data_IF_956844526382
#
_entry.id   IF_956844526382
#
_cell.length_a   1.000
_cell.length_b   1.000
_cell.length_c   1.000
_cell.angle_alpha   90.00
_cell.angle_beta   90.00
_cell.angle_gamma   90.00
#
_symmetry.space_group_name_H-M   'P 1'
#
loop_
_entity.id
_entity.type
_entity.pdbx_description
1 polymer ?
#
# COMPACT_ATOMS: atom_id res chain seq x y z
N UNK A 1 -22.06 -40.65 -0.45
CA UNK A 1 -20.56 -40.63 -1.31
C UNK A 1 -20.33 -39.55 -1.59
N UNK A 2 -18.92 -39.58 -1.70
CA UNK A 2 -18.43 -38.13 -2.49
C UNK A 2 -18.69 -38.25 -3.88
N UNK A 3 -18.93 -37.14 -4.72
CA UNK A 3 -19.15 -36.88 -6.01
C UNK A 3 -18.25 -36.11 -6.46
N UNK A 4 -17.98 -36.52 -7.57
CA UNK A 4 -16.68 -35.85 -8.49
C UNK A 4 -17.63 -34.10 -8.33
N UNK A 5 -18.40 -33.89 -8.65
CA UNK A 5 -19.28 -32.41 -8.34
C UNK A 5 -18.91 -31.86 -7.34
N UNK A 6 -19.05 -32.51 -5.59
CA UNK A 6 -18.73 -32.27 -4.11
C UNK A 6 -16.96 -31.73 -4.27
N UNK A 7 -16.31 -32.86 -4.50
CA UNK A 7 -14.65 -32.48 -4.76
C UNK A 7 -14.51 -30.95 -5.63
N UNK A 8 -15.23 -30.91 -6.25
CA UNK A 8 -15.17 -29.66 -8.03
C UNK A 8 -15.31 -28.21 -7.54
N UNK A 9 -16.76 -28.24 -6.75
CA UNK A 9 -17.23 -26.84 -6.02
C UNK A 9 -15.76 -26.24 -4.21
N UNK A 10 -15.62 -27.66 -3.52
CA UNK A 10 -14.57 -27.30 -2.61
C UNK A 10 -13.71 -26.88 -3.84
N UNK A 11 -12.70 -27.54 -4.80
CA UNK A 11 -11.61 -26.93 -4.99
C UNK A 11 -11.58 -25.58 -5.84
N UNK A 12 -12.77 -25.62 -6.30
CA UNK A 12 -12.88 -24.18 -6.80
C UNK A 12 -13.05 -22.74 -5.90
N UNK A 13 -13.88 -23.17 -4.96
CA UNK A 13 -14.35 -22.74 -3.64
C UNK A 13 -12.27 -21.79 -3.01
N UNK A 14 -11.60 -23.32 -2.88
CA UNK A 14 -10.04 -23.21 -2.42
C UNK A 14 -9.45 -21.77 -3.67
N UNK A 15 -9.23 -22.38 -4.74
CA UNK A 15 -8.64 -21.73 -5.57
C UNK A 15 -9.50 -19.85 -6.15
N UNK A 16 -10.09 -20.20 -5.86
CA UNK A 16 -11.20 -18.64 -5.23
C UNK A 16 -10.90 -18.04 -3.88
N UNK A 17 -10.77 -18.60 -2.96
CA UNK A 17 -10.57 -18.26 -1.69
C UNK A 17 -8.71 -17.69 -1.96
N UNK A 18 -8.04 -18.13 -2.76
CA UNK A 18 -6.48 -17.95 -2.68
C UNK A 18 -6.42 -16.70 -3.76
N UNK A 19 -7.02 -16.49 -4.97
CA UNK A 19 -7.12 -15.58 -5.73
C UNK A 19 -7.70 -13.99 -4.91
N UNK A 20 -8.62 -14.25 -4.11
CA UNK A 20 -8.83 -13.27 -3.29
C UNK A 20 -7.80 -12.67 -2.40
N UNK A 21 -6.88 -13.52 -1.81
CA UNK A 21 -6.21 -13.59 -1.16
C UNK A 21 -4.52 -12.76 -1.74
N UNK A 22 -3.83 -13.04 -2.96
CA UNK A 22 -2.87 -12.95 -3.99
C UNK A 22 -3.40 -11.55 -4.33
N UNK A 23 -4.49 -11.03 -4.73
CA UNK A 23 -5.32 -9.27 -4.94
C UNK A 23 -4.90 -8.55 -3.84
N UNK A 24 -5.48 -9.09 -2.89
CA UNK A 24 -4.96 -8.39 -1.27
C UNK A 24 -3.42 -7.66 -1.18
N UNK A 25 -2.54 -9.41 -1.46
CA UNK A 25 -1.34 -8.83 -0.75
C UNK A 25 -0.56 -8.33 -2.41
N UNK A 26 -1.28 -8.48 -3.42
CA UNK A 26 -0.51 -7.14 -4.60
C UNK A 26 -1.07 -5.82 -4.58
N UNK A 27 -2.16 -5.37 -4.09
CA UNK A 27 -2.69 -4.15 -3.84
C UNK A 27 -1.94 -3.86 -2.69
N UNK A 28 -2.06 -4.28 -1.58
CA UNK A 28 -0.97 -3.71 -0.53
C UNK A 28 0.47 -3.26 -0.72
N UNK A 29 1.24 -4.15 -1.64
CA UNK A 29 2.58 -4.04 -2.34
C UNK A 29 2.22 -2.84 -3.31
N UNK A 30 1.51 -2.49 -3.88
CA UNK A 30 1.27 -1.40 -4.64
C UNK A 30 1.36 0.18 -4.30
N UNK A 31 0.63 -0.23 -3.08
CA UNK A 31 -0.22 1.06 -2.09
C UNK A 31 1.62 1.27 -1.45
N UNK A 32 1.82 0.43 -0.93
CA UNK A 32 3.13 -0.04 -0.18
C UNK A 32 4.10 1.26 -0.80
N UNK A 33 4.44 0.91 -1.65
CA UNK A 33 5.78 0.80 -3.06
C UNK A 33 5.54 2.67 -3.31
N UNK A 34 4.12 2.78 -3.61
CA UNK A 34 3.56 4.16 -4.14
C UNK A 34 3.99 5.47 -2.91
N UNK A 35 3.48 4.92 -1.63
CA UNK A 35 3.65 5.80 -0.15
C UNK A 35 4.91 5.64 -0.16
N UNK A 36 6.02 5.11 -0.50
CA UNK A 36 7.44 4.95 -0.37
C UNK A 36 8.37 5.52 -2.05
N UNK A 37 7.93 5.33 -2.58
CA UNK A 37 8.18 6.35 -3.95
C UNK A 37 7.98 7.64 -3.53
N UNK A 38 6.46 7.86 -3.72
CA UNK A 38 5.74 9.66 -3.31
C UNK A 38 7.07 9.90 -1.93
N UNK A 39 6.88 9.70 -1.01
CA UNK A 39 7.91 10.35 0.26
C UNK A 39 9.42 10.32 -0.34
N UNK A 40 10.06 9.62 -0.69
CA UNK A 40 11.01 9.41 -1.44
C UNK A 40 12.17 10.79 -2.81
N UNK A 41 10.73 10.69 -3.50
CA UNK A 41 10.63 11.98 -4.21
C UNK A 41 10.20 13.44 -3.82
N UNK A 42 9.74 13.39 -3.05
CA UNK A 42 9.10 15.05 -2.67
C UNK A 42 10.54 15.04 -1.48
N UNK A 43 11.16 14.15 -0.70
CA UNK A 43 12.75 14.25 0.32
C UNK A 43 13.76 14.73 -0.51
N UNK A 44 13.36 13.70 -2.16
CA UNK A 44 14.87 14.67 -3.07
C UNK A 44 14.82 15.70 -3.44
N UNK A 45 13.26 16.58 -3.92
CA UNK A 45 12.78 17.62 -4.61
C UNK A 45 13.15 18.61 -3.04
N UNK A 46 13.10 18.49 -2.00
CA UNK A 46 13.63 19.31 -1.01
C UNK A 46 14.69 20.06 -0.52
N UNK A 47 15.50 18.44 -0.36
CA UNK A 47 16.83 18.70 -0.05
C UNK A 47 17.43 19.44 -1.27
N UNK A 48 17.05 19.18 -3.24
CA UNK A 48 17.60 19.86 -4.45
C UNK A 48 17.11 21.53 -3.70
N UNK A 49 15.91 21.70 -4.08
CA UNK A 49 15.41 22.56 -4.17
C UNK A 49 15.23 24.11 -3.00
N UNK A 50 15.49 23.41 -1.71
CA UNK A 50 15.21 24.02 -0.36
C UNK A 50 16.49 24.13 0.40
N UNK A 51 17.45 25.54 -0.01
CA UNK A 51 18.75 25.84 1.27
C UNK A 51 18.49 26.04 2.41
N UNK A 52 17.39 26.80 2.75
CA UNK A 52 16.90 27.13 4.52
C UNK A 52 16.69 25.93 5.03
N UNK A 53 17.41 25.81 6.51
CA UNK A 53 17.35 24.93 7.12
C UNK A 53 15.91 24.46 7.59
N UNK A 54 15.90 26.12 8.79
CA UNK A 54 14.32 25.40 9.25
C UNK A 54 13.29 25.35 7.76
N UNK A 55 13.25 25.89 6.92
CA UNK A 55 12.07 25.40 6.05
C UNK A 55 12.12 24.13 5.62
N UNK A 56 13.58 23.28 5.18
CA UNK A 56 14.01 22.01 5.35
C UNK A 56 13.26 21.10 5.91
N UNK A 57 13.29 21.31 7.63
CA UNK A 57 13.08 20.45 8.01
C UNK A 57 11.26 20.69 8.37
N UNK A 58 10.97 21.76 8.48
CA UNK A 58 9.36 21.87 8.68
C UNK A 58 9.19 21.05 7.29
N UNK A 59 9.33 21.02 6.02
CA UNK A 59 8.95 20.46 4.40
C UNK A 59 8.88 19.08 5.75
N UNK A 60 10.46 18.42 5.51
CA UNK A 60 10.32 17.07 6.17
C UNK A 60 9.28 16.51 7.06
N UNK A 61 8.91 16.86 8.11
CA UNK A 61 7.93 16.66 9.23
C UNK A 61 7.20 16.67 8.54
N UNK A 62 6.48 17.44 7.35
CA UNK A 62 4.94 17.89 6.46
C UNK A 62 5.23 16.27 5.68
N UNK A 63 6.00 16.29 5.16
CA UNK A 63 5.90 14.65 4.08
C UNK A 63 5.96 13.48 5.45
N UNK A 64 6.40 13.59 6.08
CA UNK A 64 6.71 12.12 7.29
C UNK A 64 5.28 11.90 7.55
N UNK A 65 4.12 13.03 7.84
CA UNK A 65 2.63 13.05 8.43
C UNK A 65 2.19 12.91 7.14
N UNK A 66 2.42 13.51 5.71
CA UNK A 66 1.27 13.20 5.01
C UNK A 66 1.63 11.55 4.61
N UNK A 67 2.65 10.98 4.81
CA UNK A 67 3.03 9.79 4.26
C UNK A 67 2.24 8.61 5.40
N UNK A 68 1.93 9.58 6.81
CA UNK A 68 1.33 8.57 8.01
C UNK A 68 0.26 9.00 7.94
N UNK A 69 -0.93 9.67 7.12
CA UNK A 69 -2.34 9.92 6.62
C UNK A 69 -2.64 9.90 5.77
N UNK A 70 -2.02 9.33 4.53
CA UNK A 70 -2.09 8.38 2.93
C UNK A 70 -1.95 6.95 3.47
N UNK A 71 -0.87 6.27 4.75
CA UNK A 71 -1.25 5.42 4.79
C UNK A 71 -2.43 4.96 5.88
N UNK A 72 -3.02 5.57 6.68
CA UNK A 72 -3.97 5.44 7.52
C UNK A 72 -5.42 5.96 6.29
N UNK A 73 -5.52 6.59 5.69
CA UNK A 73 -6.74 6.57 4.50
C UNK A 73 -6.62 5.58 3.98
N UNK A 74 -5.68 4.66 3.60
CA UNK A 74 -5.16 3.08 2.73
C UNK A 74 -5.63 2.16 3.26
N UNK A 75 -5.59 2.05 4.38
CA UNK A 75 -6.02 1.09 5.51
C UNK A 75 -7.32 0.95 5.84
N UNK A 76 -8.05 2.95 5.77
CA UNK A 76 -9.73 3.13 6.24
C UNK A 76 -10.21 2.37 4.63
N UNK A 77 -9.65 2.12 3.21
CA UNK A 77 -10.11 1.47 2.49
C UNK A 77 -10.48 0.14 2.54
N UNK A 78 -9.34 -0.67 3.31
CA UNK A 78 -9.53 -2.33 3.82
C UNK A 78 -10.20 -2.47 4.54
N UNK A 79 -10.90 -1.84 5.44
CA UNK A 79 -11.72 -2.03 6.70
C UNK A 79 -12.87 -1.24 6.67
#
# INVERSE_FOLDING_TARGET
MFTLQWLVVRVVSLFVSLTILIDLEMLIVIFGFLIVHISIGLKTIIYDYIHFQKIKLILLILVRISAIEISRYTLELFI
#
